data_IF_247072448589
#
_entry.id   IF_247072448589
#
_cell.length_a   1.000
_cell.length_b   1.000
_cell.length_c   1.000
_cell.angle_alpha   90.00
_cell.angle_beta   90.00
_cell.angle_gamma   90.00
#
_symmetry.space_group_name_H-M   'P 1'
#
loop_
_entity.id
_entity.type
_entity.pdbx_description
1 polymer ?
#
# COMPACT_ATOMS: atom_id res chain seq x y z
N UNK A 1 4.98 15.88 -8.05
CA UNK A 1 5.20 15.08 -8.91
C UNK A 1 4.83 15.17 -9.88
N UNK A 2 5.99 13.90 -10.66
CA UNK A 2 6.01 13.40 -11.98
C UNK A 2 6.06 11.80 -12.04
N UNK A 3 5.18 11.80 -12.87
CA UNK A 3 4.88 10.07 -13.13
C UNK A 3 5.18 10.33 -14.68
N UNK A 4 5.99 9.56 -15.24
CA UNK A 4 6.22 9.30 -16.47
C UNK A 4 6.53 7.87 -17.18
N UNK A 5 6.01 7.18 -18.24
CA UNK A 5 6.67 5.69 -18.50
C UNK A 5 7.50 5.77 -19.93
N UNK A 6 8.61 5.16 -20.39
CA UNK A 6 8.90 5.27 -21.72
C UNK A 6 7.95 4.41 -22.43
N UNK A 7 7.14 4.70 -22.73
CA UNK A 7 6.11 4.29 -23.71
C UNK A 7 6.98 3.18 -24.79
N UNK A 8 8.01 3.22 -25.39
CA UNK A 8 8.57 2.24 -26.28
C UNK A 8 8.60 1.00 -25.33
N UNK A 9 9.40 1.21 -24.15
CA UNK A 9 9.95 -0.10 -23.38
C UNK A 9 8.43 -0.67 -23.02
N UNK A 10 7.58 -0.18 -22.67
CA UNK A 10 6.38 -0.68 -21.88
C UNK A 10 6.04 -1.55 -23.67
N UNK A 11 5.68 -0.40 -24.80
CA UNK A 11 5.31 -0.88 -25.90
C UNK A 11 5.97 -2.57 -26.15
N UNK A 12 7.31 -2.49 -26.38
CA UNK A 12 8.00 -3.89 -26.70
C UNK A 12 7.59 -4.92 -25.84
N UNK A 13 7.24 -4.67 -24.47
CA UNK A 13 7.60 -5.30 -23.29
C UNK A 13 5.85 -6.23 -22.91
N UNK A 14 4.48 -5.43 -23.45
CA UNK A 14 3.44 -5.66 -23.59
C UNK A 14 3.19 -6.63 -25.15
N UNK A 15 4.07 -5.77 -26.39
CA UNK A 15 3.79 -6.77 -28.16
C UNK A 15 4.07 -8.05 -27.36
N UNK A 16 5.51 -8.27 -26.84
CA UNK A 16 5.78 -9.70 -26.78
C UNK A 16 5.08 -10.91 -25.23
N UNK A 17 4.17 -10.22 -24.35
CA UNK A 17 3.39 -11.06 -23.16
C UNK A 17 2.23 -10.98 -23.50
N UNK A 18 1.73 -10.43 -24.79
CA UNK A 18 0.21 -10.45 -25.21
C UNK A 18 -0.05 -9.86 -26.61
N UNK A 19 1.33 -11.07 -27.39
CA UNK A 19 0.71 -11.40 -29.02
C UNK A 19 -0.21 -12.00 -29.31
N UNK A 20 -1.51 -11.63 -30.00
CA UNK A 20 -2.53 -12.28 -30.53
C UNK A 20 -3.96 -13.05 -29.44
N UNK A 21 -3.38 -11.89 -28.44
CA UNK A 21 -4.73 -12.08 -27.49
C UNK A 21 -5.80 -11.17 -27.98
N UNK A 22 -7.47 -11.71 -27.98
CA UNK A 22 -8.10 -11.17 -27.81
C UNK A 22 -8.88 -11.38 -26.66
N UNK A 23 -10.08 -10.83 -25.72
CA UNK A 23 -11.64 -11.56 -25.10
C UNK A 23 -10.98 -10.32 -23.89
N UNK A 24 -11.62 -10.73 -22.83
CA UNK A 24 -11.53 -10.10 -21.28
C UNK A 24 -10.44 -10.28 -20.76
N UNK A 25 -9.80 -8.99 -20.02
CA UNK A 25 -8.86 -9.19 -19.14
C UNK A 25 -9.41 -9.65 -17.76
N UNK A 26 -8.48 -10.97 -17.49
CA UNK A 26 -8.61 -11.43 -16.00
C UNK A 26 -7.62 -11.35 -15.49
N UNK A 27 -7.58 -11.75 -14.18
CA UNK A 27 -6.65 -11.86 -13.50
C UNK A 27 -5.26 -12.18 -13.21
N UNK A 28 -5.22 -13.01 -14.62
CA UNK A 28 -3.85 -13.49 -15.24
C UNK A 28 -2.72 -12.54 -15.80
N UNK A 29 -3.88 -11.69 -16.38
CA UNK A 29 -3.15 -10.84 -17.49
C UNK A 29 -2.77 -9.36 -16.78
N UNK A 30 -3.67 -9.17 -15.81
CA UNK A 30 -2.82 -8.16 -14.67
C UNK A 30 -1.69 -8.79 -13.60
N UNK A 31 -1.81 -8.91 -13.60
CA UNK A 31 -0.81 -10.25 -12.96
C UNK A 31 0.59 -9.95 -13.89
N UNK A 32 0.54 -10.02 -14.96
CA UNK A 32 1.40 -9.91 -16.33
C UNK A 32 2.28 -8.98 -16.31
N UNK A 33 1.14 -8.04 -16.40
CA UNK A 33 1.23 -6.29 -16.57
C UNK A 33 1.63 -5.87 -15.28
N UNK A 34 1.46 -6.45 -14.53
CA UNK A 34 2.15 -5.90 -13.20
C UNK A 34 3.80 -6.29 -12.89
N UNK A 35 3.90 -7.18 -13.51
CA UNK A 35 5.42 -8.45 -13.79
C UNK A 35 6.29 -7.03 -14.64
N UNK A 36 5.59 -6.81 -16.32
CA UNK A 36 6.17 -5.65 -16.73
C UNK A 36 6.48 -4.46 -16.15
N UNK A 37 5.55 -4.22 -15.25
CA UNK A 37 5.46 -2.46 -14.79
C UNK A 37 6.60 -2.33 -13.77
N UNK A 38 6.80 -3.52 -13.09
CA UNK A 38 7.68 -3.69 -12.04
C UNK A 38 8.93 -3.33 -12.44
N UNK A 39 9.24 -4.70 -14.05
CA UNK A 39 10.54 -4.35 -14.58
C UNK A 39 11.02 -2.96 -14.96
N UNK A 40 10.20 -2.21 -15.33
CA UNK A 40 10.59 -0.92 -15.94
C UNK A 40 10.80 -0.05 -14.51
N UNK A 41 10.21 -0.33 -13.95
CA UNK A 41 10.19 0.44 -12.72
C UNK A 41 11.89 0.40 -11.95
N UNK A 42 12.17 -0.62 -12.22
CA UNK A 42 13.43 -1.15 -11.81
C UNK A 42 14.69 -0.28 -12.21
N UNK A 43 14.24 -0.95 -13.83
CA UNK A 43 15.64 0.18 -14.44
C UNK A 43 15.00 1.64 -14.76
N UNK A 44 13.84 2.41 -14.40
CA UNK A 44 13.65 3.65 -14.52
C UNK A 44 12.41 4.17 -13.39
N UNK A 45 12.43 4.57 -12.93
CA UNK A 45 11.17 4.71 -12.04
C UNK A 45 10.43 5.50 -12.99
N UNK A 46 8.95 4.61 -12.44
CA UNK A 46 7.98 5.80 -12.92
C UNK A 46 7.51 6.73 -12.61
N UNK A 47 7.43 6.99 -10.88
CA UNK A 47 7.05 7.65 -10.19
C UNK A 47 8.93 8.59 -9.41
N UNK A 48 8.74 9.56 -9.74
CA UNK A 48 9.79 10.36 -9.30
C UNK A 48 8.90 11.63 -7.80
N UNK A 49 8.79 10.71 -7.14
CA UNK A 49 8.25 12.09 -5.87
C UNK A 49 9.07 12.60 -4.82
N UNK A 50 8.35 13.62 -4.58
CA UNK A 50 9.25 15.04 -4.21
C UNK A 50 9.81 14.42 -2.60
N UNK A 51 8.86 13.29 -2.35
CA UNK A 51 9.61 13.11 -0.73
C UNK A 51 9.07 11.57 -0.67
N UNK A 52 9.84 10.94 0.17
CA UNK A 52 9.94 9.13 0.31
C UNK A 52 9.04 8.87 1.54
N UNK A 53 8.19 9.70 1.74
CA UNK A 53 6.87 9.08 2.68
C UNK A 53 6.09 8.88 1.84
N UNK A 54 5.83 9.38 0.53
CA UNK A 54 4.74 9.14 -0.13
C UNK A 54 5.04 8.16 -1.40
N UNK A 55 6.43 7.33 -1.58
CA UNK A 55 6.50 6.37 -2.41
C UNK A 55 6.20 5.20 -2.39
N UNK A 56 5.94 4.31 -1.04
CA UNK A 56 5.28 3.33 -1.21
C UNK A 56 3.01 3.57 -1.55
N UNK A 57 2.48 4.53 -1.01
CA UNK A 57 1.50 5.05 -1.48
C UNK A 57 1.52 5.25 -2.65
N UNK A 58 2.04 6.09 -3.46
CA UNK A 58 1.84 6.06 -4.86
C UNK A 58 2.18 4.92 -5.80
N UNK A 59 2.52 4.14 -5.29
CA UNK A 59 2.77 3.24 -5.89
C UNK A 59 1.11 1.86 -5.93
N UNK A 60 1.12 2.20 -4.66
CA UNK A 60 0.01 1.37 -4.66
C UNK A 60 -1.17 1.85 -5.08
N UNK A 61 -1.38 3.20 -4.97
CA UNK A 61 -2.38 3.84 -5.44
C UNK A 61 -2.13 3.59 -7.29
N UNK A 62 -1.44 3.58 -7.70
CA UNK A 62 -1.10 3.44 -9.06
C UNK A 62 -1.35 1.68 -9.30
N UNK A 63 -1.31 1.15 -9.02
CA UNK A 63 -1.40 -0.40 -9.18
C UNK A 63 -2.93 -0.37 -8.71
N UNK A 64 -3.69 0.06 -7.80
CA UNK A 64 -4.87 0.13 -7.59
C UNK A 64 -5.87 0.81 -8.76
N UNK A 65 -5.28 1.60 -9.77
CA UNK A 65 -6.33 2.64 -10.34
C UNK A 65 -5.58 2.07 -11.48
N UNK A 66 -4.75 0.79 -11.15
CA UNK A 66 -4.40 0.01 -12.49
C UNK A 66 -5.47 -1.17 -12.96
N UNK A 67 -5.92 -2.23 -11.73
CA UNK A 67 -6.48 -2.65 -11.70
C UNK A 67 -7.83 -2.29 -11.75
N UNK A 68 -8.38 -1.69 -11.36
CA UNK A 68 -9.63 -1.22 -11.51
C UNK A 68 -10.22 -0.55 -13.05
N UNK A 69 -9.00 0.15 -13.52
CA UNK A 69 -9.55 0.09 -15.17
C UNK A 69 -9.44 -1.09 -15.93
N UNK A 70 -8.88 -2.17 -15.44
CA UNK A 70 -8.68 -3.06 -16.25
C UNK A 70 -9.23 -4.36 -16.22
N UNK A 71 -10.32 -4.79 -14.77
CA UNK A 71 -10.38 -5.49 -14.67
C UNK A 71 -12.05 -5.49 -15.75
N UNK A 72 -12.30 -6.46 -15.96
CA UNK A 72 -13.34 -6.57 -17.22
C UNK A 72 -13.38 -5.86 -18.80
N UNK A 73 -12.24 -4.97 -18.49
CA UNK A 73 -12.34 -4.64 -19.73
C UNK A 73 -12.30 -5.54 -20.87
N UNK A 74 -13.17 -5.33 -22.05
CA UNK A 74 -13.13 -6.30 -23.24
C UNK A 74 -11.87 -5.63 -24.15
N UNK A 75 -11.04 -6.66 -24.55
CA UNK A 75 -9.82 -5.99 -25.78
C UNK A 75 -10.18 -6.24 -27.07
N UNK A 76 -9.72 -5.71 -27.65
CA UNK A 76 -9.50 -5.76 -29.52
C UNK A 76 -8.65 -5.66 -29.70
N UNK A 77 -8.05 -3.93 -28.89
CA UNK A 77 -6.18 -3.89 -29.53
C UNK A 77 -5.79 -3.82 -28.04
N UNK A 78 -4.94 -4.79 -28.04
CA UNK A 78 -4.37 -5.16 -26.43
C UNK A 78 -2.97 -4.34 -26.11
N UNK A 79 -2.22 -4.07 -26.97
CA UNK A 79 -1.24 -2.52 -26.97
C UNK A 79 -2.08 -1.23 -26.74
N UNK A 80 -2.70 -0.73 -27.74
CA UNK A 80 -3.31 0.35 -27.48
C UNK A 80 -4.16 0.69 -26.31
N UNK A 81 -5.19 -0.08 -25.61
CA UNK A 81 -5.59 -0.49 -24.49
C UNK A 81 -5.07 -0.49 -23.34
N UNK A 82 -3.94 -0.90 -23.01
CA UNK A 82 -2.74 -1.10 -22.20
C UNK A 82 -2.51 0.06 -22.28
N UNK A 83 -2.02 0.76 -23.44
CA UNK A 83 -0.98 2.11 -23.42
C UNK A 83 -1.96 2.96 -22.52
N UNK A 84 -3.31 3.20 -23.24
CA UNK A 84 -4.39 4.14 -22.58
C UNK A 84 -4.73 3.62 -20.73
N UNK A 85 -4.80 2.87 -20.67
CA UNK A 85 -4.94 2.64 -19.07
C UNK A 85 -4.23 2.67 -18.58
N UNK A 86 -2.85 2.19 -18.47
CA UNK A 86 -1.21 2.35 -17.95
C UNK A 86 -1.03 4.28 -18.05
N UNK A 87 -1.15 4.83 -18.89
CA UNK A 87 -1.13 6.14 -18.61
C UNK A 87 -2.50 7.18 -17.90
N UNK A 88 -3.70 6.69 -18.21
CA UNK A 88 -4.26 7.13 -17.44
C UNK A 88 -4.79 6.54 -15.73
N UNK A 89 -3.78 5.78 -15.50
CA UNK A 89 -4.10 5.46 -14.04
C UNK A 89 -2.51 6.20 -13.43
N UNK A 90 -1.22 6.03 -14.27
CA UNK A 90 0.04 7.54 -14.00
C UNK A 90 -0.99 8.61 -13.58
N UNK A 91 -2.01 9.21 -14.93
CA UNK A 91 -2.67 10.86 -14.42
C UNK A 91 -3.19 10.62 -13.54
N UNK A 92 -3.97 9.46 -12.99
CA UNK A 92 -5.14 9.32 -11.95
C UNK A 92 -4.26 9.68 -10.67
N UNK A 93 -3.54 9.09 -10.79
CA UNK A 93 -2.04 8.70 -8.88
C UNK A 93 -1.60 10.51 -8.83
N UNK A 94 -1.34 10.64 -9.94
CA UNK A 94 -0.69 11.79 -9.76
C UNK A 94 -1.49 13.28 -9.44
N UNK A 95 -2.73 12.87 -9.70
CA UNK A 95 -3.64 14.29 -9.15
C UNK A 95 -3.78 13.59 -7.91
N UNK A 96 -4.22 12.54 -7.13
CA UNK A 96 -4.06 12.28 -5.88
C UNK A 96 -3.39 12.98 -5.04
N UNK A 97 -1.45 12.07 -5.55
CA UNK A 97 -0.42 12.56 -4.99
C UNK A 97 -0.58 14.05 -4.53
N UNK A 98 -0.89 14.84 -5.77
CA UNK A 98 -0.46 16.51 -5.78
C UNK A 98 -1.28 16.70 -4.81
N UNK A 99 -2.47 16.47 -4.68
CA UNK A 99 -3.70 17.08 -3.57
C UNK A 99 -3.19 16.46 -2.25
N UNK A 100 -2.42 15.11 -1.94
CA UNK A 100 -1.87 15.17 -0.85
C UNK A 100 -0.76 16.31 -0.40
N UNK A 101 0.44 16.19 -1.54
CA UNK A 101 1.62 17.41 -1.17
C UNK A 101 0.64 18.74 -1.37
N UNK A 102 -0.29 18.89 -1.66
CA UNK A 102 -0.42 20.64 -1.31
C UNK A 102 -1.44 20.58 -0.23
N UNK A 103 -2.19 19.84 0.27
CA UNK A 103 -2.43 20.17 1.34
C UNK A 103 -1.34 19.92 2.69
N UNK A 104 -0.76 19.46 2.60
CA UNK A 104 0.68 19.06 3.32
C UNK A 104 1.22 20.52 3.33
N UNK A 105 1.60 21.18 2.05
CA UNK A 105 2.04 22.38 2.04
C UNK A 105 1.29 23.24 2.58
N UNK A 106 -0.15 23.31 2.77
CA UNK A 106 -0.74 24.46 3.47
C UNK A 106 -0.49 24.56 4.78
N UNK A 107 -0.10 23.37 5.51
CA UNK A 107 0.18 23.30 6.78
C UNK A 107 1.97 24.02 7.59
N UNK A 108 1.58 25.15 8.11
CA UNK A 108 2.49 26.10 8.34
C UNK A 108 3.99 25.28 8.92
N UNK A 109 3.50 24.45 9.82
CA UNK A 109 4.77 23.82 11.29
C UNK A 109 4.84 22.16 10.18
N UNK A 110 6.77 22.34 9.64
CA UNK A 110 7.12 21.36 9.01
C UNK A 110 6.83 19.75 9.82
N UNK A 111 6.47 20.23 11.02
CA UNK A 111 6.76 18.69 12.07
C UNK A 111 5.08 18.31 11.89
N UNK A 112 4.21 18.85 11.52
CA UNK A 112 2.84 18.56 11.32
C UNK A 112 2.75 18.09 9.74
N UNK A 113 3.24 18.43 9.22
CA UNK A 113 3.81 18.30 7.77
C UNK A 113 4.07 16.91 7.54
N UNK A 114 5.11 16.79 8.04
CA UNK A 114 5.84 15.23 7.69
C UNK A 114 5.33 14.07 8.79
N UNK A 115 4.52 14.87 9.61
CA UNK A 115 3.63 13.70 10.63
C UNK A 115 2.27 13.24 9.19
N UNK A 116 1.82 13.91 8.57
CA UNK A 116 0.93 14.18 7.85
C UNK A 116 1.04 13.33 6.84
N UNK A 117 2.56 13.68 6.15
CA UNK A 117 3.31 12.76 4.81
C UNK A 117 3.36 11.09 5.50
N UNK A 118 4.07 10.99 6.58
CA UNK A 118 4.12 9.70 7.59
C UNK A 118 2.62 9.09 7.49
N UNK A 119 1.60 9.60 7.97
CA UNK A 119 0.11 8.83 8.26
C UNK A 119 -0.42 8.53 6.45
N UNK A 120 -0.39 9.23 5.75
CA UNK A 120 -1.20 9.00 4.40
C UNK A 120 -0.15 7.64 3.77
N UNK A 121 1.19 7.83 3.30
CA UNK A 121 2.13 7.36 3.21
C UNK A 121 2.31 5.87 3.71
N UNK A 122 1.69 5.55 5.31
CA UNK A 122 1.49 4.39 5.59
C UNK A 122 0.28 3.97 6.10
N UNK A 123 -0.69 4.52 5.35
CA UNK A 123 -2.20 4.09 5.26
C UNK A 123 -2.63 2.22 4.96
N UNK A 124 -2.56 1.59 5.74
CA UNK A 124 -2.82 0.27 6.12
C UNK A 124 -3.97 0.17 5.06
N UNK A 125 -4.76 0.54 5.05
CA UNK A 125 -6.22 0.08 4.34
C UNK A 125 -5.51 0.13 2.43
N UNK A 126 -5.06 1.47 2.19
CA UNK A 126 -4.57 1.21 0.51
C UNK A 126 -3.06 0.25 0.44
N UNK A 127 -2.56 -0.04 1.09
CA UNK A 127 -1.48 -0.71 1.04
C UNK A 127 -2.21 -2.31 1.36
N UNK A 128 -3.34 -2.67 2.22
CA UNK A 128 -3.84 -3.81 2.05
C UNK A 128 -5.01 -4.17 0.82
N UNK A 129 -5.45 -3.16 0.10
CA UNK A 129 -5.82 -3.24 -1.33
C UNK A 129 -4.98 -3.31 -2.54
N UNK A 130 -3.84 -2.43 -2.05
CA UNK A 130 -3.29 -2.91 -3.43
C UNK A 130 -2.24 -4.24 -3.67
N UNK A 131 -2.16 -5.15 -2.14
CA UNK A 131 -1.65 -5.93 -1.49
C UNK A 131 -2.54 -6.65 -2.33
N UNK A 132 -3.62 -7.06 -1.86
CA UNK A 132 -5.01 -8.24 -2.51
C UNK A 132 -4.98 -8.10 -3.90
N UNK A 133 -4.82 -7.15 -4.85
CA UNK A 133 -4.87 -7.23 -6.45
C UNK A 133 -3.25 -7.70 -6.79
N UNK A 134 -2.25 -7.37 -5.54
CA UNK A 134 -1.14 -8.12 -6.73
C UNK A 134 -0.64 -9.70 -6.09
N UNK A 135 -1.76 -9.97 -5.13
CA UNK A 135 -1.76 -11.10 -4.40
C UNK A 135 -0.79 -12.15 -4.94
N UNK A 136 -0.86 -12.55 -6.10
CA UNK A 136 0.14 -13.74 -6.92
C UNK A 136 1.18 -13.56 -7.11
N UNK A 137 1.57 -12.10 -6.99
CA UNK A 137 3.12 -11.85 -7.54
C UNK A 137 3.65 -11.78 -5.58
N UNK A 138 3.09 -11.47 -5.04
CA UNK A 138 3.56 -11.39 -3.11
C UNK A 138 3.18 -13.04 -2.99
N UNK A 139 2.72 -13.58 -3.30
CA UNK A 139 2.54 -15.32 -3.02
C UNK A 139 4.00 -15.80 -3.13
N UNK A 140 4.26 -15.61 -4.94
CA UNK A 140 5.55 -16.18 -5.30
C UNK A 140 6.85 -15.90 -4.39
N UNK A 141 6.66 -14.47 -3.77
CA UNK A 141 8.19 -13.99 -3.52
C UNK A 141 8.02 -14.39 -1.65
N UNK A 142 6.73 -14.45 -1.38
CA UNK A 142 6.81 -15.77 0.18
C UNK A 142 7.02 -16.75 0.12
N UNK A 143 6.86 -17.54 -1.57
CA UNK A 143 6.68 -19.05 -1.02
C UNK A 143 8.45 -19.13 -1.30
N UNK A 144 9.07 -18.06 -2.40
CA UNK A 144 10.32 -18.45 -2.49
C UNK A 144 11.07 -17.92 -1.05
N UNK A 145 10.69 -17.08 -0.69
CA UNK A 145 11.03 -16.86 0.81
C UNK A 145 11.50 -17.78 1.62
N UNK A 146 10.01 -18.79 2.00
CA UNK A 146 9.98 -19.41 2.61
C UNK A 146 11.15 -20.79 2.44
N UNK A 147 10.51 -21.02 0.85
CA UNK A 147 11.62 -22.75 0.12
C UNK A 147 12.90 -21.94 0.71
N UNK A 148 13.39 -20.55 0.60
CA UNK A 148 15.06 -20.41 0.88
C UNK A 148 15.56 -20.55 2.32
N UNK A 149 14.32 -20.05 3.34
CA UNK A 149 14.73 -20.05 4.68
C UNK A 149 14.16 -21.62 5.40
N UNK A 150 13.94 -22.78 4.45
CA UNK A 150 13.10 -24.57 4.78
C UNK A 150 12.23 -23.87 5.97
N UNK A 151 11.47 -22.85 5.50
CA UNK A 151 10.06 -23.00 6.21
C UNK A 151 9.19 -23.69 4.95
N UNK A 152 8.11 -24.91 5.89
CA UNK A 152 6.96 -25.21 5.23
C UNK A 152 6.09 -24.34 4.59
N UNK A 153 5.21 -24.55 3.38
CA UNK A 153 4.32 -24.05 3.12
C UNK A 153 3.00 -23.94 4.25
N UNK A 154 2.54 -23.21 3.90
CA UNK A 154 1.40 -23.22 5.14
C UNK A 154 0.38 -25.08 4.33
N UNK A 155 -0.21 -25.61 5.87
CA UNK A 155 -1.38 -26.83 5.20
C UNK A 155 -1.93 -26.15 5.14
N UNK A 156 -2.56 -26.78 3.64
CA UNK A 156 -3.84 -26.36 3.28
C UNK A 156 -5.05 -26.51 3.61
N UNK A 157 -4.86 -27.85 4.72
CA UNK A 157 -6.26 -27.81 5.21
C UNK A 157 -6.92 -26.99 6.71
N UNK A 158 -5.96 -25.70 6.84
CA UNK A 158 -5.97 -24.84 7.84
C UNK A 158 -7.25 -24.63 7.53
N UNK A 159 -7.93 -24.20 8.69
CA UNK A 159 -9.29 -23.41 8.51
C UNK A 159 -9.38 -21.72 8.40
N UNK A 160 -10.21 -21.20 8.34
CA UNK A 160 -10.27 -19.99 8.21
C UNK A 160 -10.06 -19.47 9.86
N UNK A 161 -11.13 -19.75 10.58
CA UNK A 161 -10.63 -19.45 11.96
C UNK A 161 -9.58 -19.57 12.49
N UNK A 162 -9.12 -20.85 12.17
CA UNK A 162 -7.41 -21.57 12.55
C UNK A 162 -6.33 -20.12 11.71
N UNK A 163 -6.31 -19.99 11.11
CA UNK A 163 -5.61 -18.90 10.48
C UNK A 163 -5.69 -17.35 10.91
N UNK A 164 -7.15 -16.99 11.47
CA UNK A 164 -7.07 -15.52 12.21
C UNK A 164 -6.87 -15.93 13.29
N UNK A 165 -7.04 -17.08 13.74
CA UNK A 165 -6.30 -16.92 15.57
C UNK A 165 -4.80 -17.21 15.76
N UNK A 166 -4.26 -18.14 14.61
CA UNK A 166 -2.97 -17.68 14.72
C UNK A 166 -2.42 -16.14 14.21
N UNK A 167 -3.19 -15.46 13.32
CA UNK A 167 -2.65 -14.10 13.15
C UNK A 167 -2.98 -13.34 14.36
N UNK A 168 -3.57 -13.34 14.94
CA UNK A 168 -4.31 -12.64 16.05
C UNK A 168 -3.10 -12.69 17.33
N UNK A 169 -2.34 -13.99 16.94
CA UNK A 169 -1.27 -13.82 18.42
C UNK A 169 -0.15 -12.97 18.32
N UNK A 170 0.22 -12.84 19.30
CA UNK A 170 2.12 -11.97 19.56
C UNK A 170 3.03 -12.76 18.51
N UNK A 171 3.77 -11.37 17.78
CA UNK A 171 5.11 -12.29 17.64
C UNK A 171 6.10 -12.52 18.26
N UNK A 172 6.77 -13.16 18.17
CA UNK A 172 7.72 -13.81 19.52
C UNK A 172 8.57 -12.74 20.39
N UNK A 173 8.60 -11.54 20.07
CA UNK A 173 9.25 -10.02 20.39
C UNK A 173 7.98 -9.44 21.82
N UNK A 174 6.97 -10.35 21.75
CA UNK A 174 5.75 -9.81 22.55
C UNK A 174 5.23 -7.99 21.72
N UNK A 175 5.69 -7.45 21.28
CA UNK A 175 5.30 -5.78 20.75
C UNK A 175 4.14 -5.91 19.94
N UNK A 176 3.84 -6.50 19.22
CA UNK A 176 2.64 -6.60 18.00
C UNK A 176 1.88 -7.77 17.82
N UNK A 177 0.88 -7.91 16.68
CA UNK A 177 0.30 -9.11 16.56
C UNK A 177 1.20 -9.33 15.74
N UNK A 178 0.78 -11.01 15.63
CA UNK A 178 1.27 -11.61 14.02
C UNK A 178 0.66 -10.41 12.16
N UNK A 179 -0.28 -10.28 12.48
CA UNK A 179 -0.85 -9.68 11.45
C UNK A 179 -0.81 -8.02 11.11
N UNK A 180 -0.51 -6.96 12.36
CA UNK A 180 0.02 -6.16 12.76
C UNK A 180 1.50 -6.62 12.01
N UNK A 181 2.37 -7.26 12.21
CA UNK A 181 3.88 -7.00 11.95
C UNK A 181 3.88 -7.59 10.38
N UNK A 182 2.93 -8.62 9.69
CA UNK A 182 3.01 -8.95 8.25
C UNK A 182 2.54 -7.60 7.79
N UNK A 183 1.51 -7.35 7.91
CA UNK A 183 1.37 -6.44 7.54
C UNK A 183 2.28 -4.63 7.44
N UNK A 184 3.04 -4.36 8.48
CA UNK A 184 3.90 -3.58 8.20
C UNK A 184 5.17 -3.85 7.23
N UNK A 185 5.43 -5.40 7.34
CA UNK A 185 6.64 -5.77 6.34
C UNK A 185 6.11 -5.60 4.92
N UNK A 186 5.13 -5.62 4.60
CA UNK A 186 4.39 -5.74 3.58
C UNK A 186 4.17 -4.27 2.96
N UNK A 187 3.97 -3.27 4.11
CA UNK A 187 3.90 -1.95 3.56
C UNK A 187 4.88 -1.31 3.34
N UNK A 188 6.29 -1.64 4.04
CA UNK A 188 7.66 -0.87 4.17
C UNK A 188 8.47 -1.17 3.20
N UNK A 189 8.22 -2.86 3.09
CA UNK A 189 9.23 -3.54 1.95
C UNK A 189 8.33 -3.78 0.78
N UNK A 190 7.63 -3.29 0.36
CA UNK A 190 6.33 -4.13 -0.54
C UNK A 190 7.38 -4.06 -2.25
N UNK A 191 7.79 -3.17 -2.55
CA UNK A 191 8.93 -2.99 -3.63
C UNK A 191 10.16 -3.97 -3.52
N UNK A 192 10.57 -3.60 -2.16
CA UNK A 192 12.07 -4.02 -2.03
C UNK A 192 12.29 -5.45 -1.18
N UNK A 193 10.99 -5.95 -1.14
CA UNK A 193 11.13 -7.95 -0.74
C UNK A 193 11.95 -8.50 -1.98
N UNK A 194 11.84 -7.99 -3.12
CA UNK A 194 12.42 -8.28 -4.38
C UNK A 194 13.80 -7.78 -4.77
N UNK A 195 14.94 -8.15 -4.80
CA UNK A 195 16.13 -8.03 -5.31
C UNK A 195 16.35 -8.91 -6.76
N UNK A 196 16.40 -8.21 -8.22
CA UNK A 196 16.77 -8.72 -9.21
C UNK A 196 18.48 -8.93 -8.80
N UNK A 197 18.95 -10.23 -9.13
CA UNK A 197 20.29 -10.63 -9.38
C UNK A 197 20.61 -10.27 -10.82
N UNK A 198 21.84 -9.98 -11.14
CA UNK A 198 22.43 -9.93 -12.20
C UNK A 198 21.98 -10.66 -13.87
N UNK A 199 21.09 -11.73 -13.14
CA UNK A 199 20.98 -12.17 -14.84
C UNK A 199 18.90 -12.11 -14.41
N UNK A 200 18.35 -11.33 -13.79
CA UNK A 200 17.16 -10.61 -13.33
C UNK A 200 15.75 -11.47 -12.75
N UNK A 201 16.78 -12.53 -12.20
CA UNK A 201 16.22 -13.02 -11.19
C UNK A 201 16.01 -12.47 -10.07
N UNK A 202 14.54 -12.88 -9.39
CA UNK A 202 13.83 -11.97 -8.27
C UNK A 202 14.55 -13.36 -7.22
N UNK A 203 14.98 -12.32 -6.30
CA UNK A 203 15.70 -13.10 -5.22
C UNK A 203 15.41 -12.15 -3.90
N UNK A 204 14.55 -13.03 -2.77
CA UNK A 204 14.00 -12.57 -1.65
C UNK A 204 15.23 -11.76 -0.89
N UNK A 205 15.14 -10.75 -0.49
CA UNK A 205 15.94 -9.43 0.26
C UNK A 205 15.98 -10.25 2.11
N UNK A 206 15.88 -11.30 2.77
CA UNK A 206 15.51 -11.44 3.74
C UNK A 206 16.78 -10.76 4.97
N UNK A 207 17.54 -11.16 4.45
CA UNK A 207 19.05 -10.46 5.12
C UNK A 207 19.16 -8.97 5.57
N UNK A 208 18.68 -8.17 4.20
CA UNK A 208 18.84 -6.49 4.47
C UNK A 208 17.38 -6.11 4.89
N UNK A 209 16.53 -6.54 4.98
CA UNK A 209 15.43 -6.63 5.29
C UNK A 209 15.15 -6.60 6.79
N UNK A 210 15.82 -7.30 7.32
CA UNK A 210 16.14 -8.29 8.38
C UNK A 210 14.53 -8.70 8.33
N UNK A 211 14.01 -9.75 7.97
CA UNK A 211 13.06 -10.97 7.91
C UNK A 211 13.50 -11.69 8.95
N UNK A 212 12.87 -12.29 9.89
CA UNK A 212 13.12 -13.64 10.28
C UNK A 212 11.78 -14.72 9.86
N UNK A 213 12.33 -15.71 10.65
CA UNK A 213 11.43 -17.11 9.95
C UNK A 213 10.10 -16.94 10.34
N UNK A 214 10.32 -16.37 11.84
CA UNK A 214 8.52 -15.85 12.44
C UNK A 214 7.79 -14.83 11.31
N UNK A 215 8.17 -13.92 10.89
CA UNK A 215 7.72 -13.08 9.95
C UNK A 215 7.20 -13.41 8.60
N UNK A 216 8.27 -14.61 8.08
CA UNK A 216 7.80 -15.31 7.10
C UNK A 216 6.48 -16.65 7.16
N UNK A 217 6.36 -16.68 7.97
CA UNK A 217 4.84 -17.55 8.78
C UNK A 217 3.89 -16.70 8.79
N UNK A 218 4.47 -15.39 9.47
CA UNK A 218 2.90 -14.58 9.58
C UNK A 218 2.53 -14.08 8.56
N UNK A 219 3.67 -13.98 7.63
CA UNK A 219 3.04 -13.15 6.20
C UNK A 219 2.18 -14.47 5.39
N UNK A 220 2.82 -15.89 5.13
CA UNK A 220 1.71 -16.80 4.73
C UNK A 220 0.68 -16.93 5.27
N UNK A 221 0.48 -16.41 6.61
CA UNK A 221 -1.10 -16.67 7.37
C UNK A 221 -1.48 -15.39 6.86
N UNK A 222 -1.32 -13.93 6.86
CA UNK A 222 -1.98 -12.80 6.16
C UNK A 222 -2.52 -13.21 4.83
N UNK A 223 -1.14 -13.74 3.63
CA UNK A 223 -1.97 -14.21 2.36
C UNK A 223 -3.19 -14.80 2.45
N UNK A 224 -3.12 -16.02 2.82
CA UNK A 224 -4.46 -16.92 3.35
C UNK A 224 -6.08 -16.71 4.04
N UNK A 225 -5.39 -15.73 4.95
CA UNK A 225 -6.45 -15.05 5.44
C UNK A 225 -7.22 -14.07 4.61
N UNK A 226 -6.45 -13.39 3.98
CA UNK A 226 -7.00 -12.33 2.74
C UNK A 226 -7.05 -12.61 1.40
N UNK A 227 -7.37 -14.01 1.21
CA UNK A 227 -8.44 -14.56 0.20
C UNK A 227 -9.47 -13.88 -0.31
N UNK A 228 -10.01 -12.47 -0.26
CA UNK A 228 -11.61 -12.01 -0.58
C UNK A 228 -11.86 -12.43 -2.09
N UNK A 229 -12.76 -12.14 -2.07
CA UNK A 229 -13.56 -12.42 -3.57
C UNK A 229 -13.46 -11.41 -4.43
N UNK A 230 -13.49 -11.01 -5.41
CA UNK A 230 -13.19 -9.93 -6.35
C UNK A 230 -14.49 -8.99 -6.16
N UNK A 231 -15.79 -8.91 -5.39
CA UNK A 231 -16.48 -8.40 -5.31
C UNK A 231 -16.72 -7.20 -3.46
N UNK A 232 -16.00 -7.80 -2.75
CA UNK A 232 -15.01 -7.44 -1.51
C UNK A 232 -14.01 -6.44 -2.01
N UNK A 233 -13.26 -6.61 -2.96
CA UNK A 233 -12.44 -5.83 -3.18
C UNK A 233 -12.69 -4.60 -3.56
N UNK A 234 -13.54 -4.70 -5.10
CA UNK A 234 -14.00 -3.25 -5.45
C UNK A 234 -14.88 -2.91 -4.88
N UNK A 235 -15.97 -2.70 -3.72
CA UNK A 235 -16.52 -2.04 -2.74
C UNK A 235 -15.62 -1.54 -1.82
N UNK A 236 -14.04 -1.92 -1.53
CA UNK A 236 -13.30 -1.27 -0.52
C UNK A 236 -12.19 0.02 -1.59
N UNK A 237 -12.13 -0.59 -3.17
CA UNK A 237 -11.58 0.55 -4.33
C UNK A 237 -12.46 1.43 -4.19
N UNK A 238 -13.94 1.40 -4.28
CA UNK A 238 -14.95 2.66 -4.65
C UNK A 238 -15.07 3.61 -3.23
N UNK A 239 -15.01 3.05 -2.17
CA UNK A 239 -14.56 3.70 -0.76
C UNK A 239 -13.43 4.49 -0.48
N UNK A 240 -12.46 3.76 -1.00
CA UNK A 240 -10.98 4.47 -1.03
C UNK A 240 -11.06 5.41 -1.98
N UNK A 241 -11.17 5.44 -3.03
CA UNK A 241 -11.63 6.31 -4.19
C UNK A 241 -12.64 7.54 -3.59
N UNK A 242 -13.40 7.69 -3.03
CA UNK A 242 -14.45 8.56 -2.03
C UNK A 242 -13.59 9.42 -0.72
N UNK A 243 -12.76 8.60 -0.40
CA UNK A 243 -11.35 8.90 0.42
C UNK A 243 -10.79 9.62 0.17
N UNK A 244 -9.92 9.49 -0.83
CA UNK A 244 -9.07 9.97 -1.69
C UNK A 244 -9.64 11.16 -2.43
N UNK A 245 -11.00 11.13 -2.81
CA UNK A 245 -11.20 12.29 -3.83
C UNK A 245 -12.40 13.31 -2.40
N UNK A 246 -12.38 13.12 -1.47
CA UNK A 246 -12.98 13.68 -0.15
C UNK A 246 -11.66 14.97 -0.14
N UNK A 247 -12.38 16.09 -0.34
CA UNK A 247 -11.78 17.25 -0.20
C UNK A 247 -10.72 17.24 1.49
N UNK A 248 -9.79 17.37 1.24
CA UNK A 248 -8.73 17.20 2.23
C UNK A 248 -9.10 18.66 3.55
N UNK A 249 -10.01 19.29 3.18
CA UNK A 249 -10.78 20.00 4.08
C UNK A 249 -11.73 19.78 5.24
N UNK A 250 -11.90 18.18 5.36
CA UNK A 250 -12.79 17.34 6.37
C UNK A 250 -11.42 17.09 7.27
N UNK A 251 -10.53 16.20 6.43
CA UNK A 251 -9.47 15.49 8.05
C UNK A 251 -8.97 16.20 8.35
N UNK A 252 -9.14 17.46 8.10
CA UNK A 252 -8.29 18.51 9.21
C UNK A 252 -8.90 18.69 10.32
N UNK A 253 -10.55 18.42 10.16
CA UNK A 253 -11.46 18.40 11.42
C UNK A 253 -11.30 17.24 12.06
N UNK A 254 -11.18 15.87 12.02
CA UNK A 254 -11.16 14.50 12.35
C UNK A 254 -9.66 14.13 12.92
N UNK A 255 -8.88 14.83 12.39
CA UNK A 255 -7.32 14.49 12.56
C UNK A 255 -6.93 14.92 14.13
N UNK A 256 -7.29 16.00 14.55
CA UNK A 256 -7.64 16.89 15.85
C UNK A 256 -8.15 15.87 17.03
N UNK A 257 -8.94 14.83 16.66
CA UNK A 257 -9.62 14.50 17.29
C UNK A 257 -8.59 12.61 17.66
N UNK A 258 -7.53 12.12 17.27
CA UNK A 258 -7.21 11.13 17.14
C UNK A 258 -5.90 11.58 18.13
N UNK A 259 -4.85 12.90 17.79
CA UNK A 259 -3.90 13.73 18.64
C UNK A 259 -4.16 13.93 19.68
N UNK A 260 -4.95 13.53 20.56
CA UNK A 260 -5.27 13.92 22.25
C UNK A 260 -4.39 14.33 22.56
N UNK A 261 -3.96 16.26 22.63
CA UNK A 261 -3.70 17.06 23.43
C UNK A 261 -3.81 16.73 24.64
N UNK A 262 -3.39 15.73 25.97
CA UNK A 262 -3.21 15.31 26.97
C UNK A 262 -2.71 16.58 27.44
N UNK A 263 -2.84 18.31 27.21
CA UNK A 263 -2.56 19.06 28.17
C UNK A 263 -3.23 19.99 28.59
N UNK A 264 -4.16 20.18 30.03
CA UNK A 264 -4.99 21.03 30.25
C UNK A 264 -6.14 21.64 30.13
N UNK A 265 -7.01 21.16 30.76
CA UNK A 265 -8.04 21.24 31.95
C UNK A 265 -7.95 21.00 33.01
N UNK A 266 -7.33 21.48 33.80
CA UNK A 266 -7.49 21.76 35.40
C UNK A 266 -8.38 23.09 35.28
N UNK A 267 -9.58 23.02 35.11
CA UNK A 267 -10.03 24.97 35.44
C UNK A 267 -10.00 24.70 37.11
N UNK A 268 -9.09 25.42 37.39
CA UNK A 268 -9.73 25.54 39.03
C UNK A 268 -10.48 26.49 39.64
N UNK A 269 -11.81 25.63 40.30
CA UNK A 269 -12.97 26.37 40.32
C UNK A 269 -12.57 28.32 40.86
N UNK A 270 -13.18 29.06 40.71
CA UNK A 270 -13.24 30.70 40.61
C UNK A 270 -13.42 30.45 42.13
N UNK A 271 -12.26 31.22 42.58
CA UNK A 271 -12.30 31.94 44.19
C UNK A 271 -12.91 33.35 44.08
N UNK A 272 -14.08 33.44 44.59
CA UNK A 272 -14.68 34.56 45.09
C UNK A 272 -13.96 36.02 45.42
N UNK A 273 -14.73 37.16 44.59
CA UNK A 273 -13.15 38.35 44.75
C UNK A 273 -13.65 38.59 45.87
N UNK A 274 -14.67 38.27 47.03
CA UNK A 274 -15.60 39.41 48.42
C UNK A 274 -14.40 38.87 49.75
N UNK A 275 -13.35 38.90 49.74
CA UNK A 275 -12.48 38.81 50.94
C UNK A 275 -11.23 39.49 50.71
N UNK A 276 -11.01 41.04 50.52
CA UNK A 276 -10.15 41.79 50.58
C UNK A 276 -10.82 43.10 51.74
N UNK A 277 -10.72 43.30 53.21
CA UNK A 277 -10.76 43.88 53.96
C UNK A 277 -10.68 42.82 55.76
N UNK A 278 -9.86 43.88 56.19
CA UNK A 278 -9.38 43.78 57.87
C UNK A 278 -8.52 42.95 58.35
N UNK A 279 -6.70 43.63 58.17
CA UNK A 279 -6.30 44.29 59.11
C UNK A 279 -5.98 43.75 60.31
N UNK A 280 -4.53 43.94 60.88
CA UNK A 280 -3.92 43.52 61.42
C UNK A 280 -3.50 41.96 62.02
#
# INVERSE_FOLDING_TARGET
>A
MVGHIHEKDLIDKIENAFIDKEGEIGQDEIDKLFNILEEIDCKRKIFISATNYLVNITYNIFYIKLFDKFIGTPISNYKKTVMDVVNKSIESTRLIINNVLKTGEEMENNSHRKKFYSSIGNNWIIAIAAYKIRKNLFSSIIDTLAEKEGIPKLNEKMSEEEVRSKLDQLIESKKCSRLHRAANILMKNGDNITIRDQNEIVKPNSSELCISKDDIYSMQLFIRANNMGTDELLTTLDVLDDILACDINEVEKNAYIYCGDTTTQTRAPEGDPSARQLAR
#
